data_IF_241668129610
#
_entry.id   IF_241668129610
#
_cell.length_a   1.000
_cell.length_b   1.000
_cell.length_c   1.000
_cell.angle_alpha   90.00
_cell.angle_beta   90.00
_cell.angle_gamma   90.00
#
_symmetry.space_group_name_H-M   'P 1'
#
loop_
_entity.id
_entity.type
_entity.pdbx_description
1 polymer ?
#
# COMPACT_ATOMS: atom_id res chain seq x y z
N UNK A 1 -4.05 -39.05 -0.23
CA UNK A 1 -3.45 -37.67 0.52
C UNK A 1 -2.64 -36.39 0.07
N UNK A 2 -3.53 -36.12 -0.91
CA UNK A 2 -2.97 -35.03 -1.84
C UNK A 2 -3.85 -33.48 -2.00
N UNK A 3 -4.76 -33.36 -1.64
CA UNK A 3 -6.06 -32.78 -1.86
C UNK A 3 -5.80 -31.32 -0.90
N UNK A 4 -5.14 -31.54 0.05
CA UNK A 4 -5.04 -30.42 1.01
C UNK A 4 -3.86 -29.54 0.84
N UNK A 5 -3.17 -29.65 0.05
CA UNK A 5 -1.82 -28.80 -0.11
C UNK A 5 -2.10 -28.00 -1.33
N UNK A 6 -2.95 -27.79 -2.05
CA UNK A 6 -3.41 -26.98 -3.15
C UNK A 6 -4.22 -25.17 -2.59
N UNK A 7 -5.09 -25.82 -1.37
CA UNK A 7 -5.45 -24.83 -0.84
C UNK A 7 -4.82 -23.80 0.05
N UNK A 8 -3.67 -24.23 0.69
CA UNK A 8 -2.76 -23.31 1.38
C UNK A 8 -1.75 -22.07 0.08
N UNK A 9 -2.05 -22.67 -1.13
CA UNK A 9 -0.89 -21.65 -2.15
C UNK A 9 -2.03 -20.72 -2.71
N UNK A 10 -3.21 -20.81 -2.23
CA UNK A 10 -4.51 -20.60 -2.74
C UNK A 10 -4.84 -18.87 -2.62
N UNK A 11 -4.00 -18.45 -1.22
CA UNK A 11 -3.95 -16.90 -0.31
C UNK A 11 -3.34 -16.36 -1.23
N UNK A 12 -2.08 -16.37 -1.87
CA UNK A 12 -1.05 -15.88 -2.41
C UNK A 12 -1.50 -15.59 -3.87
N UNK A 13 -2.39 -14.19 -3.61
CA UNK A 13 -2.65 -13.95 -5.24
C UNK A 13 -1.24 -14.18 -6.14
N UNK A 14 -1.58 -14.82 -7.00
CA UNK A 14 -0.01 -14.62 -7.82
C UNK A 14 -0.44 -13.35 -8.99
N UNK A 15 0.33 -11.71 -8.48
CA UNK A 15 0.40 -11.05 -9.04
C UNK A 15 0.15 -11.02 -10.91
N UNK A 16 -0.85 -11.04 -11.22
CA UNK A 16 -0.93 -11.34 -12.59
C UNK A 16 0.52 -11.05 -13.68
N UNK A 17 1.37 -11.43 -14.08
CA UNK A 17 2.56 -11.37 -14.99
C UNK A 17 2.56 -10.02 -15.65
N UNK A 18 2.58 -8.66 -15.29
CA UNK A 18 2.99 -7.43 -16.03
C UNK A 18 2.37 -6.45 -15.03
N UNK A 19 1.25 -6.81 -14.16
CA UNK A 19 0.93 -5.78 -13.10
C UNK A 19 1.63 -5.88 -11.65
N UNK A 20 2.86 -4.73 -11.75
CA UNK A 20 3.20 -4.55 -10.35
C UNK A 20 2.39 -3.90 -10.08
N UNK A 21 1.73 -4.57 -8.88
CA UNK A 21 1.03 -3.93 -7.89
C UNK A 21 1.52 -3.08 -6.93
N UNK A 22 2.99 -3.68 -6.20
CA UNK A 22 3.38 -3.39 -5.07
C UNK A 22 4.98 -2.86 -5.87
N UNK A 23 5.98 -1.82 -5.28
CA UNK A 23 7.07 -1.66 -5.33
C UNK A 23 7.62 -2.22 -4.59
N UNK A 24 7.53 -3.62 -3.59
CA UNK A 24 7.98 -4.14 -3.11
C UNK A 24 8.56 -5.49 -3.87
N UNK A 25 9.88 -5.55 -3.90
CA UNK A 25 10.78 -6.64 -4.99
C UNK A 25 11.45 -7.47 -3.96
N UNK A 26 11.62 -8.54 -4.04
CA UNK A 26 12.26 -9.44 -2.83
C UNK A 26 13.65 -9.92 -3.82
N UNK A 27 15.14 -9.40 -3.18
CA UNK A 27 15.98 -9.75 -3.61
C UNK A 27 16.90 -11.29 -3.50
N UNK A 28 18.11 -11.51 -4.47
CA UNK A 28 18.30 -13.06 -4.15
C UNK A 28 18.61 -13.42 -2.99
N UNK A 29 19.16 -12.41 -1.82
CA UNK A 29 19.44 -13.03 -0.68
C UNK A 29 17.84 -13.33 0.77
N UNK A 30 16.57 -13.20 -0.27
CA UNK A 30 15.54 -13.22 0.20
C UNK A 30 14.88 -11.62 1.41
N UNK A 31 15.74 -10.93 1.27
CA UNK A 31 15.43 -9.60 1.96
C UNK A 31 14.20 -8.86 0.76
N UNK A 32 13.29 -8.24 1.66
CA UNK A 32 12.16 -7.14 0.61
C UNK A 32 12.68 -5.58 0.36
N UNK A 33 13.22 -5.19 -0.55
CA UNK A 33 13.57 -4.17 -0.65
C UNK A 33 12.80 -3.61 -1.68
N UNK A 34 12.62 -2.41 -1.29
CA UNK A 34 11.60 -0.78 -1.78
C UNK A 34 12.07 -0.29 -3.12
N UNK A 35 11.38 -0.68 -4.23
CA UNK A 35 12.09 0.32 -5.18
C UNK A 35 11.13 2.14 -5.00
N UNK A 36 12.21 2.47 -4.50
CA UNK A 36 12.25 4.31 -4.40
C UNK A 36 12.15 4.94 -5.55
N UNK A 37 12.64 4.34 -6.50
CA UNK A 37 13.05 5.03 -7.72
C UNK A 37 11.40 5.22 -8.56
N UNK A 38 10.82 3.73 -8.62
CA UNK A 38 9.80 3.38 -8.96
C UNK A 38 8.13 4.43 -8.51
N UNK A 39 8.90 3.76 -6.93
CA UNK A 39 7.53 4.44 -6.60
C UNK A 39 7.24 5.87 -6.00
N UNK A 40 8.46 6.96 -6.45
CA UNK A 40 8.49 8.05 -6.39
C UNK A 40 7.67 8.88 -8.01
N UNK A 41 8.21 8.15 -9.26
CA UNK A 41 8.11 8.53 -10.32
C UNK A 41 6.41 7.69 -10.79
N UNK A 42 5.88 7.12 -9.85
CA UNK A 42 4.51 6.58 -10.10
C UNK A 42 3.49 7.69 -9.42
N UNK A 43 4.20 8.92 -8.36
CA UNK A 43 3.45 9.70 -8.35
C UNK A 43 2.72 9.09 -6.93
N UNK A 44 2.26 7.83 -6.63
CA UNK A 44 1.92 7.12 -5.87
C UNK A 44 2.29 7.62 -4.22
N UNK A 45 3.08 8.23 -3.75
CA UNK A 45 3.50 8.54 -2.39
C UNK A 45 2.76 10.08 -2.35
N UNK A 46 3.07 10.58 -3.40
CA UNK A 46 2.56 12.22 -3.03
C UNK A 46 0.88 12.10 -3.05
N UNK A 47 0.31 11.04 -3.43
CA UNK A 47 -1.31 10.79 -3.89
C UNK A 47 -1.64 10.67 -2.33
N UNK A 48 -0.87 10.21 -1.58
CA UNK A 48 -1.09 8.90 -0.26
C UNK A 48 -0.82 10.43 0.87
N UNK A 49 0.41 11.50 0.49
CA UNK A 49 0.32 12.64 1.16
C UNK A 49 -0.61 13.48 1.21
N UNK A 50 -0.88 13.95 -0.13
CA UNK A 50 -2.60 14.46 -0.33
C UNK A 50 -3.57 14.15 0.39
N UNK A 51 -3.96 13.16 0.35
CA UNK A 51 -5.04 12.51 0.99
C UNK A 51 -4.74 12.44 2.19
N UNK A 52 -3.49 12.31 3.18
CA UNK A 52 -2.94 12.37 4.66
C UNK A 52 -3.44 13.57 5.58
N UNK A 53 -3.03 14.90 4.09
CA UNK A 53 -3.20 16.08 4.34
C UNK A 53 -4.74 16.28 4.22
N UNK A 54 -5.54 16.28 3.25
CA UNK A 54 -7.10 15.95 3.32
C UNK A 54 -7.37 15.46 4.84
N UNK A 55 -7.52 14.43 5.23
CA UNK A 55 -7.76 13.90 6.43
C UNK A 55 -7.42 15.00 7.37
N UNK A 56 -6.01 15.30 7.90
CA UNK A 56 -5.62 16.11 8.55
C UNK A 56 -6.85 17.62 8.72
N UNK A 57 -6.86 17.84 7.52
CA UNK A 57 -7.68 19.22 7.36
C UNK A 57 -9.28 18.87 7.68
N UNK A 58 -9.71 17.55 7.46
CA UNK A 58 -11.03 17.30 7.68
C UNK A 58 -11.18 16.88 9.30
N UNK A 59 -10.20 16.79 10.10
CA UNK A 59 -10.18 16.61 11.32
C UNK A 59 -10.03 18.09 12.27
N UNK A 60 -9.68 19.10 11.37
CA UNK A 60 -9.72 20.52 12.12
C UNK A 60 -10.78 21.05 11.67
N UNK A 61 -11.08 20.92 10.84
CA UNK A 61 -12.43 21.44 10.67
C UNK A 61 -14.13 20.76 11.71
N UNK A 62 -13.13 19.44 12.03
CA UNK A 62 -14.31 19.21 12.73
C UNK A 62 -13.88 19.73 14.34
N UNK A 63 -13.13 19.64 14.63
CA UNK A 63 -12.85 20.18 15.75
C UNK A 63 -13.00 21.71 16.11
N UNK A 64 -12.99 22.56 14.99
CA UNK A 64 -13.31 24.20 15.14
C UNK A 64 -14.69 24.22 15.22
N UNK A 65 -15.74 23.27 14.58
CA UNK A 65 -16.99 23.02 14.74
C UNK A 65 -17.62 22.47 15.88
N UNK A 66 -16.67 22.28 17.04
CA UNK A 66 -17.10 21.57 18.26
C UNK A 66 -16.22 22.35 19.63
N UNK A 67 -16.09 23.69 18.98
CA UNK A 67 -16.64 24.71 20.08
C UNK A 67 -17.32 24.63 21.11
N UNK A 68 -17.34 24.38 22.14
CA UNK A 68 -18.46 24.49 23.24
C UNK A 68 -18.54 26.15 23.29
N UNK A 69 -20.18 26.18 22.94
CA UNK A 69 -20.59 27.50 23.66
C UNK A 69 -20.98 27.38 25.00
#
# INVERSE_FOLDING_TARGET
>A
MISGMKHFFSQFTIAKRGQKDTFYEVNRDGALVLNRDGLLKSGRMNRQLDAARDLRDLKLARDKGRSPK
#
